data_IF_586380892959
#
_entry.id   IF_586380892959
#
_cell.length_a   1.000
_cell.length_b   1.000
_cell.length_c   1.000
_cell.angle_alpha   90.00
_cell.angle_beta   90.00
_cell.angle_gamma   90.00
#
_symmetry.space_group_name_H-M   'P 1'
#
loop_
_entity.id
_entity.type
_entity.pdbx_description
1 polymer ?
#
# COMPACT_ATOMS: atom_id res chain seq x y z
N UNK A 1 29.16 69.27 -2.21
CA UNK A 1 28.92 68.79 -3.44
C UNK A 1 29.92 67.22 -3.89
N UNK A 2 29.51 66.78 -4.29
CA UNK A 2 29.89 65.36 -4.92
C UNK A 2 29.55 64.17 -3.55
N UNK A 3 28.47 63.40 -4.35
CA UNK A 3 28.29 62.02 -4.32
C UNK A 3 29.38 61.03 -4.17
N UNK A 4 29.24 60.11 -3.11
CA UNK A 4 29.57 58.50 -3.18
C UNK A 4 28.37 57.52 -2.99
N UNK A 5 27.71 57.37 -4.07
CA UNK A 5 26.84 56.04 -4.24
C UNK A 5 27.31 54.54 -4.29
N UNK A 6 26.97 54.30 -2.66
CA UNK A 6 26.81 52.73 -2.42
C UNK A 6 26.10 52.26 -2.60
N UNK A 7 26.28 51.05 -4.06
CA UNK A 7 25.75 50.09 -4.50
C UNK A 7 25.58 49.09 -3.15
N UNK A 8 24.36 48.76 -2.82
CA UNK A 8 24.29 47.45 -1.85
C UNK A 8 23.87 46.20 -2.57
N UNK A 9 24.51 45.12 -2.76
CA UNK A 9 24.72 43.84 -3.06
C UNK A 9 23.36 42.80 -2.22
N UNK A 10 22.28 42.80 -2.83
CA UNK A 10 21.60 41.94 -2.08
C UNK A 10 21.42 40.48 -2.62
N UNK A 11 22.03 39.38 -1.78
CA UNK A 11 22.58 38.23 -1.97
C UNK A 11 21.16 37.74 -1.53
N UNK A 12 20.93 36.93 -2.89
CA UNK A 12 19.41 35.94 -2.20
C UNK A 12 19.72 34.92 -1.89
N UNK A 13 19.40 34.75 -0.65
CA UNK A 13 19.20 33.29 0.24
C UNK A 13 18.29 32.69 0.18
N UNK A 14 18.83 31.95 -1.08
CA UNK A 14 17.41 30.79 -1.18
C UNK A 14 17.54 29.47 -0.34
N UNK A 15 16.70 29.64 0.44
CA UNK A 15 16.78 28.49 1.68
C UNK A 15 15.91 27.40 0.93
N UNK A 16 16.29 26.30 1.16
CA UNK A 16 15.67 24.95 0.59
C UNK A 16 14.21 24.61 1.69
N UNK A 17 13.70 25.01 1.21
CA UNK A 17 12.00 24.74 1.60
C UNK A 17 11.70 23.11 1.72
N UNK A 18 12.07 22.61 2.81
CA UNK A 18 12.05 21.40 3.21
C UNK A 18 10.17 21.07 2.72
N UNK A 19 9.77 20.86 1.94
CA UNK A 19 8.38 19.97 1.48
C UNK A 19 8.33 19.36 2.02
N UNK A 20 7.52 19.15 3.13
CA UNK A 20 7.16 17.59 3.59
C UNK A 20 6.00 17.32 3.10
N UNK A 21 5.91 16.14 1.95
CA UNK A 21 4.78 16.16 1.27
C UNK A 21 3.86 15.77 2.32
N UNK A 22 2.78 16.73 2.22
CA UNK A 22 1.53 16.17 2.87
C UNK A 22 1.54 15.18 2.85
N UNK A 23 0.37 14.29 3.93
CA UNK A 23 0.27 12.53 4.08
C UNK A 23 -1.22 12.64 3.01
N UNK A 24 -1.10 11.53 2.24
CA UNK A 24 -2.30 11.50 1.27
C UNK A 24 -3.39 10.93 2.16
N UNK A 25 -4.78 11.41 1.32
CA UNK A 25 -6.24 11.28 2.16
C UNK A 25 -6.31 9.97 1.17
N UNK A 26 -6.03 9.17 1.87
CA UNK A 26 -6.22 7.64 1.83
C UNK A 26 -5.89 6.48 2.14
N UNK A 27 -5.85 5.25 2.75
CA UNK A 27 -5.02 4.31 3.22
C UNK A 27 -4.18 3.78 2.31
N UNK A 28 -2.71 3.84 3.13
CA UNK A 28 -1.75 3.10 2.58
C UNK A 28 -1.44 1.58 2.50
N UNK A 29 -1.24 0.92 1.83
CA UNK A 29 -1.07 -0.60 2.00
C UNK A 29 0.63 -1.07 2.16
N UNK A 30 0.95 -1.34 3.04
CA UNK A 30 2.42 -1.81 2.74
C UNK A 30 2.47 -3.32 3.17
N UNK A 31 3.45 -4.33 2.42
CA UNK A 31 3.20 -5.81 2.23
C UNK A 31 4.79 -6.05 2.27
N UNK A 32 4.88 -6.89 2.93
CA UNK A 32 6.40 -7.81 2.76
C UNK A 32 5.89 -9.10 2.13
N UNK A 33 6.30 -9.83 1.24
CA UNK A 33 6.46 -11.09 0.43
C UNK A 33 6.91 -11.84 1.79
N UNK A 34 6.10 -12.80 2.02
CA UNK A 34 6.80 -14.26 2.87
C UNK A 34 6.49 -15.71 2.01
N UNK A 35 5.98 -16.86 2.88
CA UNK A 35 6.33 -17.84 2.54
C UNK A 35 5.84 -18.04 1.11
N UNK A 36 6.24 -18.98 0.14
CA UNK A 36 5.54 -19.36 -1.30
C UNK A 36 5.27 -20.95 -0.66
N UNK A 37 3.68 -21.59 -1.11
CA UNK A 37 3.50 -22.52 -0.78
C UNK A 37 2.29 -23.33 -1.89
N UNK A 38 1.75 -24.41 -1.39
CA UNK A 38 0.81 -25.00 -2.54
C UNK A 38 -0.38 -25.53 -1.71
N UNK A 39 -1.42 -26.15 -2.28
CA UNK A 39 -2.60 -26.43 -1.70
C UNK A 39 -3.39 -27.74 -2.76
N UNK A 40 -3.25 -28.58 -2.02
CA UNK A 40 -3.88 -29.85 -3.41
C UNK A 40 -4.93 -30.99 -2.37
N UNK A 41 -6.15 -30.66 -2.91
CA UNK A 41 -7.32 -31.50 -2.71
C UNK A 41 -8.31 -32.15 -3.96
N UNK A 42 -7.99 -33.25 -3.72
CA UNK A 42 -8.59 -33.63 -5.25
C UNK A 42 -7.69 -33.48 -6.44
N UNK A 43 -9.22 -32.92 -7.41
CA UNK A 43 -8.75 -32.86 -8.73
C UNK A 43 -7.84 -30.96 -8.44
N UNK A 44 -8.04 -30.43 -7.53
CA UNK A 44 -7.82 -28.82 -7.23
C UNK A 44 -6.43 -28.32 -6.25
N UNK A 45 -5.74 -28.01 -7.74
CA UNK A 45 -4.11 -27.84 -7.18
C UNK A 45 -4.23 -26.54 -7.53
N UNK A 46 -3.24 -25.77 -6.13
CA UNK A 46 -2.98 -24.55 -6.50
C UNK A 46 -1.61 -24.09 -5.67
N UNK A 47 -0.68 -22.78 -5.84
CA UNK A 47 -0.08 -22.12 -5.42
C UNK A 47 -0.31 -20.75 -4.25
N UNK A 48 0.64 -20.88 -3.70
CA UNK A 48 0.17 -19.47 -2.52
C UNK A 48 0.99 -18.87 -2.41
N UNK A 49 1.30 -17.68 -2.09
CA UNK A 49 2.15 -16.60 -1.78
C UNK A 49 1.46 -15.51 -0.73
N UNK A 50 2.23 -15.88 0.40
CA UNK A 50 2.15 -15.05 1.68
C UNK A 50 2.41 -14.08 1.55
N UNK A 51 1.77 -12.80 2.07
CA UNK A 51 2.07 -11.23 2.61
C UNK A 51 1.64 -11.03 4.41
N UNK A 52 3.09 -10.50 4.61
CA UNK A 52 2.55 -9.70 5.73
C UNK A 52 1.94 -8.09 5.28
N UNK A 53 0.86 -7.46 6.11
CA UNK A 53 0.32 -6.79 4.97
C UNK A 53 -0.07 -5.60 6.32
N UNK A 54 0.56 -4.38 6.01
CA UNK A 54 -0.20 -3.42 7.12
C UNK A 54 -0.57 -2.28 6.44
N UNK A 55 -2.11 -2.05 7.04
CA UNK A 55 -2.97 -0.89 6.25
C UNK A 55 -2.62 0.05 7.46
N UNK A 56 -2.82 1.39 6.29
CA UNK A 56 -2.61 2.96 7.50
C UNK A 56 -3.36 3.63 6.95
N UNK A 57 -4.53 4.27 7.71
CA UNK A 57 -5.27 5.42 7.48
C UNK A 57 -4.32 6.58 7.69
N UNK A 58 -4.03 7.17 6.51
CA UNK A 58 -2.95 8.71 6.26
C UNK A 58 -4.24 10.04 6.36
N UNK A 59 -4.92 9.98 6.12
CA UNK A 59 -6.15 11.00 6.34
C UNK A 59 -6.11 11.09 7.81
N UNK A 60 -7.14 12.60 7.73
CA UNK A 60 -7.62 13.62 8.69
C UNK A 60 -9.21 12.97 8.97
N UNK A 61 -9.58 11.67 8.09
CA UNK A 61 -10.98 11.47 8.55
C UNK A 61 -11.18 9.35 8.73
N UNK A 62 -11.62 9.49 9.35
CA UNK A 62 -12.06 7.95 9.79
C UNK A 62 -12.44 7.24 7.88
N UNK A 63 -12.15 6.01 7.40
CA UNK A 63 -12.02 5.59 5.90
C UNK A 63 -13.03 3.88 6.21
N UNK A 64 -14.12 4.01 5.40
CA UNK A 64 -14.80 2.22 5.02
C UNK A 64 -14.14 1.59 4.37
N UNK A 65 -13.54 0.57 5.11
CA UNK A 65 -12.98 -0.49 4.26
C UNK A 65 -14.16 -1.66 3.78
N UNK A 66 -15.29 -1.18 3.88
CA UNK A 66 -16.65 -2.68 4.01
C UNK A 66 -16.40 -3.17 2.37
N UNK A 67 -16.61 -2.08 1.33
CA UNK A 67 -16.40 -2.68 0.21
C UNK A 67 -15.46 -2.55 -0.52
N UNK A 68 -13.91 -3.32 0.35
CA UNK A 68 -12.69 -3.02 -0.25
C UNK A 68 -12.51 -4.33 -0.35
N UNK A 69 -11.32 -4.99 -0.58
CA UNK A 69 -10.59 -6.42 -0.70
C UNK A 69 -9.44 -6.02 -0.65
N UNK A 70 -8.46 -7.14 -0.29
CA UNK A 70 -6.68 -7.27 -0.62
C UNK A 70 -7.06 -7.78 -2.24
N UNK A 71 -6.04 -6.95 -2.82
CA UNK A 71 -5.55 -7.90 -3.92
C UNK A 71 -4.02 -7.81 -4.63
N UNK A 72 -3.41 -9.12 -4.48
CA UNK A 72 -2.28 -8.87 -5.19
C UNK A 72 -2.12 -8.99 -6.71
N UNK A 73 -1.27 -8.33 -6.78
CA UNK A 73 -0.99 -8.16 -8.56
C UNK A 73 0.08 -8.37 -9.41
N UNK A 74 0.69 -9.01 -10.16
CA UNK A 74 1.72 -9.13 -10.69
C UNK A 74 2.25 -7.48 -11.54
N UNK A 75 3.63 -7.21 -11.85
CA UNK A 75 3.90 -6.15 -12.85
C UNK A 75 3.18 -6.09 -14.31
N UNK A 76 2.68 -7.48 -14.72
CA UNK A 76 1.66 -7.57 -16.07
C UNK A 76 0.26 -7.36 -15.86
N UNK A 77 0.20 -6.87 -14.45
CA UNK A 77 -1.50 -6.30 -14.21
C UNK A 77 -2.26 -8.03 -14.11
N UNK A 78 -1.82 -8.85 -13.79
CA UNK A 78 -2.68 -9.84 -13.20
C UNK A 78 -3.22 -10.02 -12.11
N UNK A 79 -4.03 -9.78 -11.68
CA UNK A 79 -4.76 -9.90 -10.38
C UNK A 79 -5.09 -11.63 -9.97
N UNK A 80 -4.83 -12.13 -8.01
CA UNK A 80 -4.80 -12.55 -7.65
C UNK A 80 -5.30 -13.20 -6.59
N UNK A 81 -6.37 -14.32 -6.45
CA UNK A 81 -7.58 -14.20 -5.74
C UNK A 81 -7.03 -14.43 -4.27
N UNK A 82 -7.67 -13.40 -3.10
CA UNK A 82 -7.13 -13.51 -1.97
C UNK A 82 -7.62 -15.12 -1.26
N UNK A 83 -6.92 -15.95 -0.99
CA UNK A 83 -7.37 -17.48 -0.63
C UNK A 83 -7.45 -17.06 1.00
N UNK A 84 -6.99 -16.89 2.04
CA UNK A 84 -6.84 -16.73 3.26
C UNK A 84 -6.73 -15.45 3.62
N UNK A 85 -7.02 -14.83 5.07
CA UNK A 85 -6.38 -13.58 5.72
C UNK A 85 -6.78 -13.27 7.22
N UNK A 86 -6.11 -12.73 7.48
CA UNK A 86 -5.97 -12.46 9.42
C UNK A 86 -7.42 -11.44 9.49
N UNK A 87 -8.47 -11.96 10.69
CA UNK A 87 -9.31 -11.22 11.24
C UNK A 87 -9.06 -9.41 11.12
N UNK A 88 -8.01 -8.97 11.93
CA UNK A 88 -7.30 -7.45 11.94
C UNK A 88 -7.05 -7.05 10.48
N UNK A 89 -7.18 -7.83 9.05
CA UNK A 89 -7.45 -7.14 8.15
C UNK A 89 -8.83 -6.76 7.08
N UNK A 90 -9.88 -7.47 8.16
CA UNK A 90 -10.87 -7.38 7.68
C UNK A 90 -12.02 -6.38 8.23
N UNK A 91 -11.24 -5.24 9.17
CA UNK A 91 -11.72 -4.07 9.51
C UNK A 91 -12.94 -3.29 9.14
N UNK A 92 -14.44 -3.08 9.43
CA UNK A 92 -14.92 -2.42 8.21
C UNK A 92 -14.89 -0.88 8.17
N UNK A 93 -13.70 -0.20 9.16
CA UNK A 93 -13.55 1.24 9.06
C UNK A 93 -11.73 1.05 9.82
N UNK A 94 -11.12 2.35 9.25
CA UNK A 94 -10.04 2.64 9.65
C UNK A 94 -10.13 3.83 10.30
N UNK A 95 -9.47 4.41 11.50
CA UNK A 95 -9.81 5.92 12.54
C UNK A 95 -8.48 6.64 12.05
N UNK A 96 -8.71 7.55 11.86
CA UNK A 96 -7.13 8.37 11.19
C UNK A 96 -6.28 8.25 11.98
N UNK A 97 -5.22 7.91 11.47
CA UNK A 97 -3.52 7.81 11.85
C UNK A 97 -3.95 5.92 12.52
N UNK A 98 -5.21 5.09 12.32
CA UNK A 98 -4.63 3.92 13.03
C UNK A 98 -4.35 3.38 11.94
N UNK A 99 -3.97 2.00 12.30
CA UNK A 99 -3.45 0.52 11.59
C UNK A 99 -4.23 -0.40 11.78
N UNK A 100 -3.81 -1.72 11.20
CA UNK A 100 -3.83 -2.66 11.49
C UNK A 100 -3.05 -3.76 10.60
N UNK A 101 -2.71 -4.25 10.82
CA UNK A 101 -1.28 -5.46 10.38
C UNK A 101 -2.10 -7.13 10.37
N UNK A 102 -1.78 -8.18 9.47
CA UNK A 102 -1.86 -9.50 9.77
C UNK A 102 -1.33 -9.77 8.33
N UNK A 103 -1.48 -11.31 7.79
CA UNK A 103 -1.05 -11.67 6.94
C UNK A 103 -2.18 -12.54 6.06
N UNK A 104 -1.71 -12.21 4.61
CA UNK A 104 -2.70 -12.29 3.73
C UNK A 104 -2.29 -13.20 2.66
N UNK A 105 -2.77 -14.21 2.35
CA UNK A 105 -2.18 -14.98 1.73
C UNK A 105 -3.36 -15.23 -0.01
N UNK A 106 -2.44 -15.24 -0.89
CA UNK A 106 -3.18 -14.93 -2.45
C UNK A 106 -2.80 -16.39 -2.96
N UNK A 107 -3.60 -16.47 -4.02
CA UNK A 107 -3.35 -17.92 -4.94
C UNK A 107 -3.62 -17.81 -6.68
N UNK A 108 -3.06 -18.32 -7.08
CA UNK A 108 -3.36 -19.37 -8.03
C UNK A 108 -3.34 -20.49 -8.66
N UNK A 109 -3.57 -21.09 -9.94
CA UNK A 109 -3.45 -22.46 -10.51
C UNK A 109 -1.98 -23.30 -10.70
N UNK A 110 -1.52 -22.07 -11.06
CA UNK A 110 -0.20 -21.82 -11.65
C UNK A 110 1.02 -20.93 -10.58
N UNK A 111 1.91 -21.24 -11.25
CA UNK A 111 2.95 -20.26 -10.31
C UNK A 111 2.74 -18.96 -10.57
N UNK A 112 2.27 -17.93 -11.34
CA UNK A 112 2.42 -16.88 -11.57
C UNK A 112 1.76 -15.72 -10.68
N UNK A 113 0.99 -16.53 -9.10
CA UNK A 113 1.23 -15.70 -8.08
C UNK A 113 2.52 -15.52 -6.85
N UNK A 114 3.50 -16.23 -7.16
CA UNK A 114 4.97 -16.15 -7.25
C UNK A 114 5.52 -14.46 -7.97
N UNK A 115 4.83 -14.40 -9.04
CA UNK A 115 5.27 -12.91 -9.74
C UNK A 115 4.62 -11.89 -9.14
N UNK A 116 3.46 -11.78 -8.14
CA UNK A 116 2.79 -11.00 -7.03
C UNK A 116 3.56 -9.96 -6.88
N UNK A 117 3.86 -8.47 -7.13
CA UNK A 117 4.71 -7.76 -6.72
C UNK A 117 3.93 -6.16 -6.52
N UNK A 118 3.04 -6.27 -5.84
CA UNK A 118 1.91 -5.22 -5.58
C UNK A 118 0.95 -5.88 -4.98
N UNK A 119 0.46 -5.05 -3.39
CA UNK A 119 -0.65 -5.63 -2.67
C UNK A 119 -1.18 -4.47 -2.68
N UNK A 120 -2.64 -4.13 -2.72
CA UNK A 120 -3.38 -3.48 -3.06
C UNK A 120 -4.73 -2.95 -2.69
N UNK A 121 -5.62 -2.40 -1.93
CA UNK A 121 -6.88 -2.28 -1.97
C UNK A 121 -7.72 -2.11 -3.53
N UNK A 122 -8.83 -3.06 -3.61
CA UNK A 122 -9.87 -2.82 -4.68
C UNK A 122 -10.94 -3.04 -4.04
N UNK A 123 -12.20 -2.03 -5.00
CA UNK A 123 -13.47 -2.31 -4.82
C UNK A 123 -14.28 -3.61 -5.75
N UNK A 124 -13.63 -4.46 -6.46
CA UNK A 124 -14.04 -5.47 -6.88
C UNK A 124 -13.57 -6.34 -6.06
N UNK A 125 -14.33 -7.18 -5.16
CA UNK A 125 -14.53 -8.28 -4.53
C UNK A 125 -14.87 -9.47 -4.94
N UNK A 126 -14.44 -9.82 -6.08
CA UNK A 126 -14.97 -11.14 -7.01
C UNK A 126 -13.86 -12.02 -6.67
#
# INVERSE_FOLDING_TARGET
MKNAMALTLAGLLAAPSLGFAAAPDAVMVFARQGDKGSVSVGDKHFRTQAFKVRLVNAAKSEISLKNSCLVAQSAAGQSFRLDTVDEELTADTLKPGASVEGDAIFASEDDAVYGASLVRLSDRCK
#
